data_IF_761881126113
#
_entry.id   IF_761881126113
#
_cell.length_a   1.000
_cell.length_b   1.000
_cell.length_c   1.000
_cell.angle_alpha   90.00
_cell.angle_beta   90.00
_cell.angle_gamma   90.00
#
_symmetry.space_group_name_H-M   'P 1'
#
loop_
_entity.id
_entity.type
_entity.pdbx_description
1 polymer ?
#
# COMPACT_ATOMS: atom_id res chain seq x y z
N UNK A 1 -4.08 -30.73 5.73
CA UNK A 1 -4.60 -29.22 5.64
C UNK A 1 -5.00 -28.95 4.46
N UNK A 2 -6.58 -29.24 4.07
CA UNK A 2 -6.19 -28.85 2.47
C UNK A 2 -6.25 -27.50 1.74
N UNK A 3 -5.93 -27.66 0.75
CA UNK A 3 -5.37 -26.23 0.08
C UNK A 3 -6.28 -25.32 -0.16
N UNK A 4 -5.81 -24.03 0.00
CA UNK A 4 -7.04 -22.71 -0.05
C UNK A 4 -7.95 -22.78 -0.93
N UNK A 5 -7.19 -23.33 -2.63
CA UNK A 5 -8.68 -23.63 -3.25
C UNK A 5 -9.82 -24.66 -3.01
N UNK A 6 -9.44 -26.01 -1.91
CA UNK A 6 -10.53 -27.11 -1.78
C UNK A 6 -11.30 -26.30 -0.83
N UNK A 7 -10.72 -25.46 0.12
CA UNK A 7 -11.87 -24.41 1.05
C UNK A 7 -12.74 -24.01 0.16
N UNK A 8 -12.41 -23.36 -0.57
CA UNK A 8 -13.29 -22.39 -1.18
C UNK A 8 -14.51 -22.86 -2.77
N UNK A 9 -13.72 -24.19 -3.24
CA UNK A 9 -14.26 -24.82 -4.07
C UNK A 9 -15.42 -25.86 -3.06
N UNK A 10 -15.32 -25.83 -1.56
CA UNK A 10 -15.98 -26.26 -0.64
C UNK A 10 -17.40 -25.54 -0.58
N UNK A 11 -16.81 -24.05 -0.67
CA UNK A 11 -17.44 -22.87 0.11
C UNK A 11 -18.69 -23.09 -1.39
N UNK A 12 -17.91 -22.58 -1.72
CA UNK A 12 -19.06 -22.73 -3.50
C UNK A 12 -20.25 -23.68 -3.81
N UNK A 13 -19.85 -24.91 -3.24
CA UNK A 13 -20.54 -26.19 -3.19
C UNK A 13 -21.58 -25.78 -2.17
N UNK A 14 -21.39 -25.11 -1.12
CA UNK A 14 -22.56 -25.46 0.26
C UNK A 14 -23.44 -24.08 0.00
N UNK A 15 -22.60 -22.78 -0.49
CA UNK A 15 -23.52 -21.78 -0.59
C UNK A 15 -24.65 -22.33 -2.32
N UNK A 16 -24.15 -23.51 -3.08
CA UNK A 16 -24.86 -24.09 -4.36
C UNK A 16 -25.55 -24.61 -3.95
N UNK A 17 -25.34 -25.17 -2.86
CA UNK A 17 -26.83 -26.22 -2.29
C UNK A 17 -27.70 -25.14 -1.43
N UNK A 18 -27.21 -24.62 -0.40
CA UNK A 18 -28.07 -23.77 0.26
C UNK A 18 -28.91 -22.87 -0.66
N UNK A 19 -28.22 -21.98 -1.99
CA UNK A 19 -29.07 -21.48 -2.47
C UNK A 19 -30.65 -22.27 -3.66
N UNK A 20 -29.92 -23.68 -3.81
CA UNK A 20 -31.32 -24.60 -4.82
C UNK A 20 -32.16 -24.73 -3.86
N UNK A 21 -31.55 -24.90 -2.14
CA UNK A 21 -32.59 -25.36 -0.87
C UNK A 21 -33.60 -23.80 -1.16
N UNK A 22 -32.95 -22.53 -1.19
CA UNK A 22 -33.99 -21.45 -1.36
C UNK A 22 -34.69 -21.71 -1.91
N UNK A 23 -34.13 -21.75 -3.61
CA UNK A 23 -34.96 -21.52 -4.46
C UNK A 23 -36.15 -22.57 -4.88
N UNK A 24 -35.55 -23.85 -4.36
CA UNK A 24 -36.95 -25.00 -4.24
C UNK A 24 -38.26 -24.47 -3.13
N UNK A 25 -37.67 -24.04 -2.27
CA UNK A 25 -38.42 -23.59 -1.32
C UNK A 25 -39.38 -22.30 -1.66
N UNK A 26 -38.82 -21.64 -2.49
CA UNK A 26 -39.56 -20.42 -2.87
C UNK A 26 -40.41 -20.58 -3.95
N UNK A 27 -40.36 -21.79 -4.94
CA UNK A 27 -41.25 -22.09 -5.84
C UNK A 27 -42.46 -23.30 -5.11
N UNK A 28 -41.98 -23.56 -3.75
CA UNK A 28 -43.52 -24.15 -3.43
C UNK A 28 -44.40 -23.56 -2.76
N UNK A 29 -43.88 -22.12 -2.35
CA UNK A 29 -44.21 -21.20 -1.74
C UNK A 29 -45.29 -20.63 -2.96
N UNK A 30 -44.80 -20.90 -4.04
CA UNK A 30 -45.82 -19.83 -5.19
C UNK A 30 -47.03 -20.91 -5.53
N UNK A 31 -46.28 -21.89 -5.81
CA UNK A 31 -47.28 -23.08 -6.24
C UNK A 31 -48.68 -22.87 -5.19
N UNK A 32 -48.37 -22.91 -3.87
CA UNK A 32 -49.34 -22.99 -2.52
C UNK A 32 -50.08 -21.56 -3.18
N UNK A 33 -49.48 -20.20 -3.39
CA UNK A 33 -50.08 -19.28 -3.72
C UNK A 33 -51.19 -19.07 -4.78
N UNK A 34 -50.55 -19.59 -6.05
CA UNK A 34 -51.37 -20.02 -7.10
C UNK A 34 -52.43 -20.55 -6.79
N UNK A 35 -52.48 -21.66 -6.15
CA UNK A 35 -53.53 -22.93 -5.53
C UNK A 35 -54.46 -21.86 -4.77
N UNK A 36 -54.26 -21.58 -3.65
CA UNK A 36 -55.23 -20.81 -2.73
C UNK A 36 -56.00 -19.29 -3.58
N UNK A 37 -55.44 -18.98 -4.85
CA UNK A 37 -56.22 -18.08 -5.53
C UNK A 37 -56.82 -18.65 -6.26
N UNK A 38 -56.43 -19.53 -6.98
CA UNK A 38 -57.14 -20.26 -7.68
C UNK A 38 -58.74 -20.95 -7.22
N UNK A 39 -58.67 -21.13 -5.99
CA UNK A 39 -59.75 -21.74 -5.06
C UNK A 39 -60.57 -20.52 -4.38
N UNK A 40 -59.64 -19.43 -4.49
CA UNK A 40 -60.97 -17.77 -3.88
C UNK A 40 -61.49 -17.65 -5.54
N UNK A 41 -61.27 -17.63 -6.68
CA UNK A 41 -61.93 -17.49 -7.88
C UNK A 41 -62.92 -18.31 -7.71
N UNK A 42 -62.40 -19.63 -7.82
CA UNK A 42 -64.02 -20.54 -7.48
C UNK A 42 -64.91 -20.47 -6.78
N UNK A 43 -64.65 -19.77 -5.55
CA UNK A 43 -65.52 -19.68 -4.50
C UNK A 43 -66.09 -17.82 -5.00
N UNK A 44 -65.44 -16.99 -5.24
CA UNK A 44 -66.18 -15.74 -5.93
C UNK A 44 -67.24 -16.35 -7.26
N UNK A 45 -66.69 -16.77 -8.45
CA UNK A 45 -67.68 -17.19 -9.20
C UNK A 45 -68.84 -17.89 -8.73
N UNK A 46 -68.77 -18.90 -7.80
CA UNK A 46 -69.76 -19.79 -7.25
C UNK A 46 -70.76 -19.01 -6.19
N UNK A 47 -70.60 -17.80 -5.30
CA UNK A 47 -71.19 -16.54 -4.68
C UNK A 47 -71.37 -15.83 -5.95
N UNK A 48 -71.02 -15.53 -6.85
CA UNK A 48 -71.74 -14.73 -7.77
C UNK A 48 -72.92 -15.46 -8.89
N UNK A 49 -72.85 -16.56 -8.89
CA UNK A 49 -73.64 -17.27 -9.57
C UNK A 49 -75.47 -17.42 -9.79
N UNK A 50 -75.73 -16.84 -8.04
CA UNK A 50 -77.28 -16.82 -7.34
C UNK A 50 -77.39 -15.15 -7.82
N UNK A 51 -76.56 -13.83 -8.09
CA UNK A 51 -76.74 -12.82 -8.61
C UNK A 51 -77.00 -12.47 -10.24
N UNK A 52 -76.71 -13.27 -10.79
CA UNK A 52 -76.40 -13.53 -12.51
C UNK A 52 -78.07 -13.73 -12.86
N UNK A 53 -79.33 -13.97 -11.87
CA UNK A 53 -80.68 -14.60 -12.07
C UNK A 53 -81.14 -13.13 -11.72
N UNK A 54 -80.68 -12.23 -11.14
CA UNK A 54 -81.52 -11.27 -10.75
C UNK A 54 -81.42 -10.29 -11.36
N UNK A 55 -83.46 -10.17 -12.22
CA UNK A 55 -83.19 -8.96 -13.23
C UNK A 55 -83.73 -7.54 -12.38
N UNK A 56 -82.46 -6.80 -12.42
CA UNK A 56 -82.00 -5.57 -11.99
C UNK A 56 -81.78 -4.44 -12.90
N UNK A 57 -82.72 -3.44 -13.18
CA UNK A 57 -82.72 -2.78 -13.95
C UNK A 57 -81.08 -1.43 -13.81
N UNK A 58 -80.63 -1.83 -14.59
CA UNK A 58 -79.27 -1.26 -14.90
C UNK A 58 -77.92 -1.87 -14.04
N UNK A 59 -78.34 -3.42 -13.93
CA UNK A 59 -77.47 -3.67 -13.48
C UNK A 59 -76.41 -4.66 -14.11
N UNK A 60 -76.72 -4.90 -15.60
CA UNK A 60 -76.45 -5.32 -16.58
C UNK A 60 -75.46 -4.07 -17.07
N UNK A 61 -75.20 -2.93 -16.63
CA UNK A 61 -74.34 -1.74 -17.26
C UNK A 61 -72.99 -2.23 -16.24
N UNK A 62 -73.49 -2.22 -14.96
CA UNK A 62 -72.25 -1.97 -13.84
C UNK A 62 -72.03 -3.86 -13.90
N UNK A 63 -72.13 -5.04 -14.28
CA UNK A 63 -71.45 -6.11 -14.55
C UNK A 63 -70.66 -6.10 -16.06
N UNK A 64 -71.30 -5.76 -16.90
CA UNK A 64 -70.60 -5.28 -18.01
C UNK A 64 -69.17 -4.77 -17.90
N UNK A 65 -69.16 -3.64 -16.89
CA UNK A 65 -68.16 -2.72 -16.49
C UNK A 65 -66.99 -3.20 -16.21
N UNK A 66 -67.59 -4.32 -14.59
CA UNK A 66 -66.89 -5.22 -13.69
C UNK A 66 -65.85 -6.34 -14.77
N UNK A 67 -66.89 -6.63 -15.95
CA UNK A 67 -66.16 -7.94 -16.79
C UNK A 67 -65.46 -7.18 -17.29
N UNK A 68 -65.56 -5.99 -17.97
CA UNK A 68 -64.42 -4.95 -18.40
C UNK A 68 -63.38 -4.99 -17.79
N UNK A 69 -63.64 -4.92 -16.81
CA UNK A 69 -62.45 -4.25 -15.64
C UNK A 69 -60.89 -5.27 -15.81
N UNK A 70 -61.90 -6.74 -15.29
CA UNK A 70 -61.23 -8.20 -14.99
C UNK A 70 -60.60 -8.23 -16.44
N UNK A 71 -61.15 -8.34 -17.56
CA UNK A 71 -60.79 -8.75 -18.40
C UNK A 71 -59.51 -7.71 -19.01
N UNK A 72 -59.53 -6.59 -18.64
CA UNK A 72 -58.09 -5.77 -19.12
C UNK A 72 -57.22 -6.11 -17.96
N UNK A 73 -57.15 -6.34 -16.80
CA UNK A 73 -56.50 -6.76 -15.80
C UNK A 73 -55.94 -7.98 -15.76
N UNK A 74 -57.07 -8.83 -16.56
CA UNK A 74 -56.13 -10.60 -16.90
C UNK A 74 -55.37 -9.99 -18.26
N UNK A 75 -56.01 -9.15 -19.38
CA UNK A 75 -54.63 -8.61 -20.06
C UNK A 75 -53.55 -8.52 -20.00
N UNK A 76 -53.54 -7.32 -18.72
CA UNK A 76 -52.18 -6.73 -17.94
C UNK A 76 -51.10 -7.85 -17.42
N UNK A 77 -52.18 -8.39 -16.64
CA UNK A 77 -51.13 -10.06 -16.25
C UNK A 77 -50.70 -10.79 -17.54
N UNK A 78 -50.88 -10.85 -18.14
CA UNK A 78 -50.62 -12.23 -19.60
C UNK A 78 -49.31 -11.38 -19.92
N UNK A 79 -49.79 -10.46 -20.22
CA UNK A 79 -48.40 -9.37 -20.79
C UNK A 79 -47.52 -9.64 -19.87
N UNK A 80 -47.21 -9.22 -18.26
CA UNK A 80 -45.70 -9.18 -17.51
C UNK A 80 -45.56 -10.24 -17.26
N UNK A 81 -46.32 -11.18 -17.59
CA UNK A 81 -46.16 -12.84 -17.65
C UNK A 81 -45.20 -13.24 -18.73
N UNK A 82 -45.54 -12.74 -19.84
CA UNK A 82 -44.85 -13.15 -21.00
C UNK A 82 -43.56 -11.99 -21.17
N UNK A 83 -43.61 -10.92 -20.75
CA UNK A 83 -42.21 -10.29 -20.54
C UNK A 83 -41.01 -10.81 -19.25
N UNK A 84 -41.85 -11.34 -18.33
CA UNK A 84 -41.15 -12.24 -17.52
C UNK A 84 -40.42 -13.49 -18.29
N UNK A 85 -41.27 -14.19 -18.74
CA UNK A 85 -40.67 -15.58 -19.66
C UNK A 85 -39.44 -15.10 -20.71
N UNK A 86 -40.09 -14.16 -21.46
CA UNK A 86 -39.12 -13.42 -22.29
C UNK A 86 -37.23 -13.02 -21.18
N UNK A 87 -37.73 -12.19 -20.11
CA UNK A 87 -36.03 -11.82 -19.46
C UNK A 87 -35.73 -12.98 -18.96
N UNK A 88 -36.44 -14.56 -18.35
CA UNK A 88 -35.97 -15.39 -17.96
C UNK A 88 -34.90 -16.34 -19.13
N UNK A 89 -35.45 -16.38 -20.53
CA UNK A 89 -35.01 -16.49 -21.39
C UNK A 89 -33.35 -16.10 -22.12
N UNK A 90 -33.80 -14.87 -21.87
CA UNK A 90 -32.38 -14.06 -22.18
C UNK A 90 -31.44 -14.09 -20.40
N UNK A 91 -31.82 -14.40 -19.63
CA UNK A 91 -30.64 -14.89 -18.71
C UNK A 91 -30.07 -16.19 -18.71
N UNK A 92 -31.28 -16.74 -19.12
CA UNK A 92 -30.77 -18.73 -19.65
C UNK A 92 -29.51 -18.20 -20.44
N UNK A 93 -29.97 -17.64 -21.88
CA UNK A 93 -28.71 -17.50 -22.91
C UNK A 93 -27.29 -16.62 -22.43
N UNK A 94 -27.69 -15.67 -21.48
CA UNK A 94 -26.34 -15.14 -20.61
C UNK A 94 -25.81 -16.42 -20.19
N UNK A 95 -26.30 -16.92 -19.13
CA UNK A 95 -25.84 -18.14 -18.20
C UNK A 95 -24.82 -18.78 -19.14
N UNK A 96 -25.48 -19.21 -20.26
CA UNK A 96 -24.95 -20.36 -20.97
C UNK A 96 -23.39 -19.62 -22.04
N UNK A 97 -23.41 -18.18 -22.28
CA UNK A 97 -22.09 -17.50 -22.92
C UNK A 97 -21.73 -17.86 -21.67
N UNK A 98 -21.72 -17.42 -20.80
CA UNK A 98 -20.90 -17.08 -19.27
C UNK A 98 -20.08 -18.52 -19.26
N UNK A 99 -20.78 -19.30 -19.41
CA UNK A 99 -20.78 -21.18 -19.09
C UNK A 99 -19.43 -21.82 -20.21
N UNK A 100 -19.70 -20.66 -21.29
CA UNK A 100 -18.72 -21.38 -22.51
C UNK A 100 -17.51 -19.78 -22.11
N UNK A 101 -17.30 -18.82 -21.64
CA UNK A 101 -16.05 -18.09 -21.62
C UNK A 101 -15.76 -18.36 -20.46
N UNK A 102 -15.60 -19.20 -19.44
CA UNK A 102 -15.16 -19.57 -18.28
C UNK A 102 -14.64 -21.01 -18.74
N UNK A 103 -15.52 -21.28 -19.50
CA UNK A 103 -14.68 -22.85 -19.83
C UNK A 103 -13.24 -22.59 -20.62
N UNK A 104 -13.51 -21.84 -21.56
CA UNK A 104 -12.23 -20.84 -22.35
C UNK A 104 -11.13 -20.18 -21.45
N UNK A 105 -11.75 -19.49 -20.57
CA UNK A 105 -10.03 -19.12 -19.49
C UNK A 105 -10.10 -20.56 -19.11
N UNK A 106 -11.00 -21.49 -18.80
CA UNK A 106 -9.57 -22.77 -18.13
C UNK A 106 -8.80 -23.14 -18.66
N UNK A 107 -9.37 -23.23 -20.05
CA UNK A 107 -8.28 -24.15 -21.34
C UNK A 107 -6.89 -23.18 -20.97
N UNK A 108 -7.38 -22.17 -21.41
CA UNK A 108 -6.08 -21.06 -21.85
C UNK A 108 -5.31 -20.70 -20.36
N UNK A 109 -5.80 -21.01 -19.00
CA UNK A 109 -5.09 -21.23 -17.79
C UNK A 109 -3.92 -22.61 -17.84
N UNK A 110 -4.76 -23.60 -18.64
CA UNK A 110 -4.22 -24.57 -18.56
C UNK A 110 -2.50 -24.85 -19.76
N UNK A 111 -3.13 -23.93 -20.64
CA UNK A 111 -2.06 -23.46 -21.50
C UNK A 111 -1.03 -22.61 -21.31
N UNK A 112 -1.40 -21.60 -20.02
CA UNK A 112 -0.22 -20.95 -19.66
C UNK A 112 0.73 -21.41 -18.42
N UNK A 113 -0.06 -22.32 -18.13
CA UNK A 113 0.43 -23.14 -17.02
C UNK A 113 1.57 -24.48 -17.93
N UNK A 114 1.12 -24.79 -18.21
CA UNK A 114 1.81 -25.91 -19.53
C UNK A 114 3.00 -25.00 -20.00
N UNK A 115 3.22 -23.80 -20.74
CA UNK A 115 4.12 -23.35 -21.17
C UNK A 115 5.08 -22.49 -19.42
N UNK A 116 4.66 -22.38 -19.01
CA UNK A 116 5.43 -22.12 -17.85
C UNK A 116 6.11 -23.19 -16.92
N UNK A 117 5.38 -24.49 -17.02
CA UNK A 117 6.14 -25.94 -16.73
C UNK A 117 7.40 -26.05 -17.63
N UNK A 118 7.36 -25.57 -18.97
CA UNK A 118 8.13 -25.79 -20.11
C UNK A 118 9.54 -24.84 -19.62
N UNK A 119 8.60 -23.82 -19.50
CA UNK A 119 9.86 -22.38 -19.19
C UNK A 119 10.58 -22.89 -17.76
N UNK A 120 9.33 -23.53 -17.07
CA UNK A 120 10.54 -23.78 -15.61
C UNK A 120 11.90 -24.65 -16.29
N UNK A 121 11.09 -25.56 -16.46
CA UNK A 121 12.23 -26.93 -17.00
C UNK A 121 13.55 -26.63 -17.98
N UNK A 122 12.92 -25.42 -18.70
CA UNK A 122 14.08 -25.07 -19.52
C UNK A 122 14.87 -23.94 -18.83
N UNK A 123 14.59 -23.74 -17.62
CA UNK A 123 14.74 -22.73 -16.43
C UNK A 123 16.24 -23.54 -15.88
N UNK A 124 15.89 -24.48 -15.64
CA UNK A 124 16.36 -25.52 -14.31
C UNK A 124 17.50 -26.18 -15.25
N UNK A 125 17.59 -26.59 -16.51
CA UNK A 125 18.41 -26.91 -17.44
C UNK A 125 19.15 -25.95 -17.82
N UNK A 126 18.72 -24.99 -18.03
CA UNK A 126 20.09 -23.30 -17.96
C UNK A 126 20.76 -23.13 -16.95
N UNK A 127 19.98 -23.45 -15.47
CA UNK A 127 20.39 -23.08 -14.41
C UNK A 127 21.72 -24.54 -14.47
N UNK A 128 21.24 -25.25 -14.35
CA UNK A 128 22.05 -26.77 -14.70
C UNK A 128 23.64 -26.63 -15.32
N UNK A 129 23.33 -26.18 -16.54
CA UNK A 129 24.21 -26.22 -17.46
C UNK A 129 25.31 -25.04 -17.27
N UNK A 130 24.50 -23.61 -16.33
CA UNK A 130 25.31 -22.38 -15.88
C UNK A 130 26.10 -23.03 -14.73
N UNK A 131 25.94 -23.58 -13.98
CA UNK A 131 26.39 -24.13 -12.80
C UNK A 131 27.73 -25.19 -13.41
N UNK A 132 27.32 -25.94 -14.03
CA UNK A 132 28.94 -26.72 -14.95
C UNK A 132 29.77 -25.85 -15.33
N UNK A 133 29.19 -25.52 -15.88
CA UNK A 133 30.07 -23.54 -16.93
C UNK A 133 30.76 -22.86 -15.78
N UNK A 134 29.98 -22.84 -14.65
CA UNK A 134 30.76 -21.68 -13.57
C UNK A 134 31.43 -22.81 -12.90
N UNK A 135 31.52 -24.06 -12.88
CA UNK A 135 32.01 -25.08 -11.81
C UNK A 135 33.32 -25.53 -12.79
N UNK A 136 33.46 -25.02 -14.10
CA UNK A 136 34.79 -25.38 -15.45
C UNK A 136 35.32 -23.98 -15.22
N UNK A 137 34.62 -22.96 -15.02
CA UNK A 137 35.07 -21.25 -15.14
C UNK A 137 35.24 -20.57 -13.46
N UNK A 138 35.70 -21.26 -13.34
CA UNK A 138 35.97 -20.43 -11.80
C UNK A 138 36.90 -19.60 -11.93
N UNK A 139 36.84 -17.77 -12.46
CA UNK A 139 37.79 -17.12 -12.08
C UNK A 139 37.79 -16.65 -10.85
N UNK A 140 38.04 -16.00 -9.96
CA UNK A 140 38.61 -15.55 -8.35
C UNK A 140 37.51 -14.01 -8.64
N UNK A 141 36.73 -14.19 -7.23
CA UNK A 141 35.97 -13.29 -7.16
C UNK A 141 36.54 -11.48 -7.26
N UNK A 142 36.26 -11.10 -8.55
CA UNK A 142 36.77 -9.88 -9.35
C UNK A 142 36.05 -8.80 -8.40
N UNK A 143 36.74 -8.31 -7.54
CA UNK A 143 35.98 -7.30 -6.76
C UNK A 143 35.48 -6.27 -7.72
N UNK A 144 35.69 -6.14 -8.88
CA UNK A 144 34.75 -4.95 -10.16
C UNK A 144 33.09 -4.95 -10.03
N UNK A 145 33.07 -6.27 -10.08
CA UNK A 145 30.77 -6.54 -10.08
C UNK A 145 30.45 -6.29 -8.74
N UNK A 146 31.02 -6.26 -7.66
CA UNK A 146 30.32 -5.22 -6.26
C UNK A 146 30.31 -3.85 -6.49
N UNK A 147 31.48 -3.06 -6.90
CA UNK A 147 31.51 -2.09 -7.62
C UNK A 147 30.62 -1.66 -8.43
N UNK A 148 30.43 -2.15 -9.56
CA UNK A 148 29.35 -2.18 -10.12
C UNK A 148 27.75 -2.32 -9.88
N UNK A 149 27.62 -3.08 -9.07
CA UNK A 149 26.50 -3.08 -8.16
C UNK A 149 26.04 -2.02 -7.37
N UNK A 150 27.01 -1.36 -6.80
CA UNK A 150 27.12 0.03 -6.03
C UNK A 150 26.89 1.18 -6.78
N UNK A 151 27.73 1.36 -7.83
CA UNK A 151 27.42 2.52 -9.01
C UNK A 151 26.04 2.54 -9.28
N UNK A 152 25.43 1.36 -9.51
CA UNK A 152 23.85 1.12 -10.02
C UNK A 152 23.75 1.72 -8.92
N UNK A 153 23.16 1.08 -8.17
CA UNK A 153 22.51 1.86 -6.68
C UNK A 153 22.35 2.76 -6.55
N UNK A 154 23.44 3.60 -6.58
CA UNK A 154 23.77 4.70 -6.08
C UNK A 154 23.72 6.44 -7.11
N UNK A 155 23.29 5.83 -8.28
CA UNK A 155 22.54 6.21 -9.18
C UNK A 155 20.95 5.82 -9.56
N UNK A 156 20.69 4.97 -8.66
CA UNK A 156 19.04 4.71 -9.11
C UNK A 156 18.21 5.02 -7.52
N UNK A 157 19.23 5.43 -6.13
CA UNK A 157 18.99 5.92 -5.19
C UNK A 157 18.19 7.90 -5.13
N UNK A 158 19.33 7.90 -5.88
CA UNK A 158 19.23 9.76 -6.20
C UNK A 158 17.87 10.15 -6.98
N UNK A 159 17.32 8.96 -7.71
CA UNK A 159 16.01 9.29 -8.50
C UNK A 159 14.65 9.02 -7.43
N UNK A 160 14.90 8.15 -6.37
CA UNK A 160 13.68 8.04 -5.79
C UNK A 160 13.04 9.05 -5.35
N UNK A 161 11.96 9.48 -4.67
CA UNK A 161 10.90 10.31 -4.46
C UNK A 161 10.35 10.34 -3.50
N UNK A 162 9.80 8.70 -3.16
CA UNK A 162 9.78 8.49 -1.99
C UNK A 162 10.19 7.48 -0.47
N UNK A 163 9.92 7.59 0.31
CA UNK A 163 10.41 6.48 1.49
C UNK A 163 10.49 5.05 0.76
N UNK A 164 9.29 4.73 0.29
CA UNK A 164 8.62 3.41 -0.41
C UNK A 164 9.62 3.02 -1.20
N UNK A 165 9.81 4.12 -2.12
CA UNK A 165 11.18 3.42 -3.14
C UNK A 165 11.99 2.91 -2.92
N UNK A 166 12.61 4.08 -1.61
CA UNK A 166 13.76 4.13 -1.41
C UNK A 166 14.39 2.42 -0.37
N UNK A 167 13.08 2.55 0.46
CA UNK A 167 13.72 0.93 1.42
C UNK A 167 13.38 -0.18 0.26
N UNK A 168 12.40 -0.33 -0.82
CA UNK A 168 12.48 -1.01 -1.91
C UNK A 168 13.75 -1.44 -2.68
N UNK A 169 13.99 -0.33 -3.48
CA UNK A 169 15.75 -0.40 -3.44
C UNK A 169 16.61 -1.07 -3.00
N UNK A 170 16.36 -0.59 -1.58
CA UNK A 170 17.45 -1.18 -0.46
C UNK A 170 17.53 -2.56 -0.34
N UNK A 171 15.99 -3.15 -0.23
CA UNK A 171 15.65 -4.42 -0.33
C UNK A 171 16.48 -5.10 -1.59
N UNK A 172 16.23 -4.55 -2.69
CA UNK A 172 16.71 -5.05 -4.21
C UNK A 172 17.88 -5.51 -4.28
N UNK A 173 18.98 -4.05 -3.94
CA UNK A 173 20.48 -4.11 -3.73
C UNK A 173 20.90 -4.78 -2.65
N UNK A 174 20.29 -5.40 -1.50
CA UNK A 174 20.91 -5.84 -1.06
C UNK A 174 20.87 -7.30 -1.05
N UNK A 175 19.80 -7.90 -1.58
CA UNK A 175 19.63 -9.31 -1.99
C UNK A 175 21.11 -10.50 -3.11
N UNK A 176 21.59 -9.55 -3.80
CA UNK A 176 23.05 -10.04 -4.22
C UNK A 176 24.26 -10.34 -3.35
N UNK A 177 23.95 -9.28 -1.86
CA UNK A 177 24.90 -9.34 -0.44
C UNK A 177 24.55 -10.32 0.58
N UNK A 178 23.56 -10.18 0.63
CA UNK A 178 22.68 -11.35 1.69
C UNK A 178 21.62 -12.02 1.02
N UNK A 179 21.72 -13.63 1.39
CA UNK A 179 20.82 -14.32 0.49
C UNK A 179 19.18 -13.98 1.18
N UNK A 180 19.03 -13.69 2.37
CA UNK A 180 18.13 -13.64 2.99
C UNK A 180 18.16 -12.05 3.63
N UNK A 181 16.49 -11.24 3.49
CA UNK A 181 16.87 -9.43 4.00
C UNK A 181 15.31 -9.67 4.59
N UNK A 182 15.10 -8.69 5.31
CA UNK A 182 13.68 -8.69 6.33
C UNK A 182 13.61 -7.11 6.76
N UNK A 183 12.67 -6.09 6.06
CA UNK A 183 12.79 -4.99 6.88
C UNK A 183 11.89 -5.00 7.62
N UNK A 184 12.20 -4.22 9.27
CA UNK A 184 11.57 -4.14 10.17
C UNK A 184 11.24 -2.61 10.36
N UNK A 185 10.01 -2.43 10.67
CA UNK A 185 10.00 -0.90 10.83
C UNK A 185 9.82 -0.83 12.37
N UNK A 186 10.15 0.73 12.87
CA UNK A 186 9.80 0.83 14.55
C UNK A 186 8.56 1.08 14.27
N UNK A 187 7.61 0.65 15.53
CA UNK A 187 6.13 1.22 16.02
C UNK A 187 6.54 1.24 17.72
N UNK A 188 5.64 1.82 17.43
CA UNK A 188 4.87 2.42 19.52
C UNK A 188 4.82 0.58 20.23
N UNK A 189 5.85 0.59 20.65
CA UNK A 189 6.03 -0.97 21.52
C UNK A 189 6.86 -1.89 21.27
N UNK A 190 7.26 -1.82 19.74
CA UNK A 190 8.13 -2.97 18.96
C UNK A 190 8.31 -2.73 17.56
N UNK A 191 8.51 -3.87 16.69
CA UNK A 191 8.95 -3.89 15.64
C UNK A 191 7.58 -4.58 14.52
N UNK A 192 7.66 -3.59 13.30
CA UNK A 192 6.68 -4.39 12.54
C UNK A 192 7.21 -4.78 11.33
N UNK A 193 6.94 -6.04 10.86
CA UNK A 193 7.69 -7.16 9.27
C UNK A 193 7.02 -6.08 8.55
N UNK A 194 7.98 -5.14 7.67
CA UNK A 194 7.46 -4.38 6.69
C UNK A 194 7.59 -5.14 5.29
N UNK A 195 8.77 -5.49 4.93
CA UNK A 195 9.14 -6.56 3.33
C UNK A 195 10.31 -7.15 3.51
N UNK A 196 9.95 -7.73 2.88
CA UNK A 196 11.72 -9.08 2.92
C UNK A 196 11.65 -9.27 1.57
N UNK A 197 12.89 -10.28 1.01
CA UNK A 197 13.39 -10.45 -0.09
C UNK A 197 14.28 -11.73 0.59
N UNK A 198 14.12 -12.78 -0.95
CA UNK A 198 15.28 -14.04 -0.68
C UNK A 198 14.49 -15.19 0.39
N UNK A 199 12.93 -14.99 0.64
CA UNK A 199 11.75 -16.06 0.88
C UNK A 199 10.86 -16.58 0.30
N UNK A 200 10.68 -17.79 0.98
CA UNK A 200 9.78 -18.21 0.25
C UNK A 200 8.39 -17.28 0.30
N UNK A 201 7.24 -17.29 -1.27
CA UNK A 201 6.48 -16.20 -0.62
C UNK A 201 5.15 -16.44 0.53
N UNK A 202 4.92 -17.65 1.10
CA UNK A 202 4.17 -18.17 2.25
C UNK A 202 4.64 -17.44 2.70
N UNK A 203 5.89 -17.57 3.58
CA UNK A 203 6.74 -16.93 4.21
C UNK A 203 6.68 -15.42 4.12
N UNK A 204 7.16 -14.85 3.61
CA UNK A 204 7.32 -13.34 3.14
C UNK A 204 6.00 -12.57 3.14
N UNK A 205 5.12 -12.95 2.95
CA UNK A 205 3.42 -12.82 3.04
C UNK A 205 3.21 -12.79 4.60
N UNK A 206 3.48 -14.05 5.68
CA UNK A 206 3.56 -13.63 6.92
C UNK A 206 4.15 -12.75 7.76
N UNK A 207 5.64 -12.91 6.96
CA UNK A 207 6.42 -11.72 7.32
C UNK A 207 5.61 -10.64 7.43
N UNK A 208 5.39 -9.70 6.66
CA UNK A 208 4.99 -8.61 6.22
C UNK A 208 3.31 -8.53 6.62
N UNK A 209 3.50 -7.46 8.30
CA UNK A 209 2.70 -7.25 9.09
C UNK A 209 2.83 -8.14 9.96
N UNK A 210 3.68 -8.39 10.04
CA UNK A 210 4.32 -9.68 12.04
C UNK A 210 4.54 -8.58 12.92
N UNK A 211 4.75 -8.72 14.22
CA UNK A 211 5.13 -7.76 15.04
C UNK A 211 6.19 -8.75 16.05
N UNK A 212 7.00 -7.90 16.54
CA UNK A 212 8.00 -8.33 17.65
C UNK A 212 8.14 -7.58 18.66
N UNK A 213 7.98 -7.74 19.57
CA UNK A 213 8.30 -6.82 21.06
C UNK A 213 9.30 -6.41 21.37
N UNK A 214 9.94 -4.64 21.69
CA UNK A 214 11.17 -4.63 21.83
C UNK A 214 11.73 -5.16 23.19
N UNK A 215 11.09 -6.07 23.89
CA UNK A 215 11.44 -6.91 24.93
C UNK A 215 11.93 -8.68 24.36
N UNK A 216 11.49 -8.79 23.32
CA UNK A 216 11.55 -10.03 23.18
C UNK A 216 12.67 -10.40 22.18
N UNK A 217 13.45 -9.65 21.85
CA UNK A 217 14.52 -9.13 21.40
C UNK A 217 16.00 -8.40 21.58
N UNK A 218 16.66 -9.21 21.76
CA UNK A 218 18.04 -8.99 22.46
C UNK A 218 19.00 -7.83 21.31
N UNK A 219 18.67 -8.51 19.99
CA UNK A 219 19.39 -8.04 18.93
C UNK A 219 18.42 -6.62 18.36
N UNK A 220 17.36 -6.45 18.30
CA UNK A 220 16.56 -5.38 17.86
C UNK A 220 16.61 -4.21 18.81
N UNK A 221 16.33 -4.65 20.36
CA UNK A 221 17.05 -3.90 21.37
C UNK A 221 18.26 -3.22 20.73
N UNK A 222 19.31 -4.02 21.04
CA UNK A 222 20.44 -3.40 21.00
C UNK A 222 20.43 -2.46 19.49
N UNK A 223 19.88 -2.39 18.24
CA UNK A 223 19.62 -1.57 17.33
C UNK A 223 19.36 0.00 17.55
N UNK A 224 18.63 0.04 18.73
CA UNK A 224 17.99 1.11 19.40
C UNK A 224 19.43 2.19 19.86
N UNK A 225 20.30 1.60 20.02
CA UNK A 225 21.44 2.06 20.64
C UNK A 225 22.79 2.16 19.56
N UNK A 226 22.92 1.12 18.42
CA UNK A 226 23.64 0.96 17.48
C UNK A 226 23.68 1.62 16.46
N UNK A 227 24.92 2.89 16.35
CA UNK A 227 25.13 3.19 15.33
C UNK A 227 25.80 2.69 14.22
N UNK A 228 26.15 1.20 13.89
CA UNK A 228 26.79 0.28 13.29
C UNK A 228 26.13 -0.95 13.61
N UNK A 229 26.13 -2.33 12.49
CA UNK A 229 25.24 -3.45 12.57
C UNK A 229 26.57 -4.28 13.68
N UNK A 230 24.85 -4.72 13.97
CA UNK A 230 24.93 -6.06 15.14
C UNK A 230 24.98 -7.46 14.62
N UNK A 231 25.51 -8.36 14.89
CA UNK A 231 25.48 -9.53 14.53
C UNK A 231 25.03 -10.41 15.87
N UNK A 232 24.00 -11.09 15.56
CA UNK A 232 23.99 -12.25 16.90
C UNK A 232 24.38 -13.53 16.54
N UNK A 233 25.14 -14.26 17.29
CA UNK A 233 25.84 -15.44 16.58
C UNK A 233 25.24 -17.07 17.19
N UNK A 234 24.63 -16.60 18.03
CA UNK A 234 23.51 -17.19 19.10
C UNK A 234 22.27 -16.54 19.24
N UNK A 235 21.13 -17.73 18.73
CA UNK A 235 19.75 -16.69 18.38
C UNK A 235 18.98 -17.65 19.47
N UNK A 236 19.22 -18.60 20.61
CA UNK A 236 18.83 -19.06 21.53
C UNK A 236 18.03 -17.78 22.45
N UNK A 237 18.41 -16.32 22.29
CA UNK A 237 17.77 -15.57 23.23
C UNK A 237 16.58 -14.62 22.18
N UNK A 238 16.86 -15.11 20.49
CA UNK A 238 16.03 -14.19 19.83
C UNK A 238 14.52 -15.22 19.61
N UNK A 239 13.88 -16.02 20.19
CA UNK A 239 13.03 -16.76 19.69
C UNK A 239 11.92 -16.42 19.28
N UNK A 240 11.34 -15.00 19.78
CA UNK A 240 9.85 -14.32 19.06
C UNK A 240 10.75 -13.83 17.80
N UNK A 241 11.78 -13.31 17.47
CA UNK A 241 12.44 -12.90 15.94
C UNK A 241 12.54 -14.31 15.26
N UNK A 242 12.97 -15.31 15.51
CA UNK A 242 13.27 -16.49 14.77
C UNK A 242 11.97 -17.00 14.07
N UNK A 243 11.00 -17.19 15.28
CA UNK A 243 9.78 -17.70 15.03
C UNK A 243 8.83 -16.96 13.80
N UNK A 244 9.26 -15.30 13.92
CA UNK A 244 8.74 -14.60 12.56
C UNK A 244 9.27 -14.89 11.48
N UNK A 245 10.96 -14.81 11.57
CA UNK A 245 11.37 -14.65 10.55
C UNK A 245 12.12 -16.29 9.72
N UNK A 246 11.34 -17.23 10.52
CA UNK A 246 10.95 -18.24 10.02
C UNK A 246 12.78 -19.13 9.77
N UNK A 247 13.65 -18.54 10.55
CA UNK A 247 15.15 -19.13 10.03
C UNK A 247 16.11 -19.36 11.28
N UNK A 248 16.72 -20.33 11.37
CA UNK A 248 17.56 -20.03 12.78
C UNK A 248 19.08 -19.94 11.95
N UNK A 249 19.39 -19.12 10.72
CA UNK A 249 20.65 -19.53 10.29
C UNK A 249 21.77 -18.35 11.17
N UNK A 250 22.17 -18.56 11.59
CA UNK A 250 23.45 -17.62 12.09
C UNK A 250 24.69 -17.46 11.74
N UNK A 251 25.29 -16.20 11.37
CA UNK A 251 25.26 -14.99 11.85
C UNK A 251 23.55 -13.94 11.09
N UNK A 252 22.92 -13.73 12.29
CA UNK A 252 21.65 -12.50 12.04
C UNK A 252 22.48 -11.24 12.31
N UNK A 253 22.57 -10.41 11.36
CA UNK A 253 23.31 -9.24 11.33
C UNK A 253 21.71 -8.36 11.19
N UNK A 254 21.90 -7.27 12.31
CA UNK A 254 20.91 -6.08 12.13
C UNK A 254 21.59 -5.08 11.87
N UNK A 255 21.13 -3.80 10.71
CA UNK A 255 21.63 -2.67 10.19
C UNK A 255 20.68 -2.10 10.70
N UNK A 256 20.78 -1.21 11.74
CA UNK A 256 20.40 0.36 12.05
C UNK A 256 19.91 0.98 11.08
N UNK A 257 18.53 1.39 10.69
CA UNK A 257 18.32 2.17 9.33
C UNK A 257 17.72 3.41 10.46
N UNK A 258 18.38 4.70 9.88
CA UNK A 258 17.86 5.92 11.01
C UNK A 258 17.78 7.11 9.93
N UNK A 259 16.48 7.89 10.60
CA UNK A 259 16.36 9.32 9.95
C UNK A 259 16.37 10.08 10.99
N UNK A 260 17.40 11.63 10.76
CA UNK A 260 17.13 12.67 11.62
C UNK A 260 17.71 12.15 13.19
N UNK A 261 19.19 10.83 13.03
CA UNK A 261 19.66 10.24 14.53
C UNK A 261 18.57 9.72 14.80
N UNK A 262 17.26 9.42 14.73
CA UNK A 262 15.96 8.18 14.74
C UNK A 262 16.17 6.75 14.49
N UNK A 263 16.33 5.80 14.93
CA UNK A 263 15.72 4.74 14.52
C UNK A 263 14.58 4.75 13.58
N UNK A 264 14.22 4.67 12.84
CA UNK A 264 12.89 4.09 11.87
C UNK A 264 12.84 2.68 11.33
N UNK A 265 14.17 2.32 11.21
CA UNK A 265 13.49 0.07 10.55
C UNK A 265 15.01 0.06 11.32
N UNK A 266 15.17 -1.21 10.90
CA UNK A 266 16.19 -2.11 11.31
C UNK A 266 16.13 -3.23 10.03
N UNK A 267 17.09 -3.49 9.40
CA UNK A 267 17.77 -4.03 7.87
C UNK A 267 17.78 -5.49 8.82
N UNK A 268 17.23 -6.37 8.92
CA UNK A 268 18.18 -8.32 9.67
C UNK A 268 18.32 -8.79 8.08
N UNK A 269 19.89 -9.18 7.92
CA UNK A 269 20.22 -9.75 7.03
C UNK A 269 21.00 -11.18 7.80
N UNK A 270 20.42 -12.02 6.73
CA UNK A 270 20.75 -13.78 7.16
C UNK A 270 21.43 -14.36 5.80
N UNK A 271 22.37 -15.42 6.47
CA UNK A 271 23.10 -15.89 5.22
C UNK A 271 22.45 -17.43 4.67
N UNK A 272 22.69 -17.72 3.99
CA UNK A 272 22.20 -19.32 3.54
C UNK A 272 23.10 -20.17 3.22
N UNK A 273 22.49 -21.46 2.90
CA UNK A 273 23.42 -22.82 3.74
C UNK A 273 24.58 -22.65 2.76
N UNK A 274 24.70 -22.14 1.36
CA UNK A 274 25.91 -22.04 0.38
C UNK A 274 26.91 -20.49 0.51
N UNK A 275 25.83 -19.52 1.31
CA UNK A 275 26.73 -18.09 0.79
C UNK A 275 25.97 -17.18 2.54
N UNK A 276 27.20 -16.63 2.92
CA UNK A 276 27.71 -15.60 4.30
C UNK A 276 27.38 -14.64 3.24
N UNK A 277 27.01 -13.57 4.94
CA UNK A 277 26.42 -11.98 3.86
C UNK A 277 27.79 -10.67 3.63
N UNK A 278 27.63 -10.35 2.83
CA UNK A 278 28.93 -9.31 2.45
C UNK A 278 28.59 -8.18 3.03
N UNK A 279 28.75 -8.05 3.96
CA UNK A 279 29.19 -6.54 5.13
C UNK A 279 29.08 -5.42 4.44
N UNK A 280 30.77 -5.98 3.57
CA UNK A 280 31.01 -4.24 3.40
C UNK A 280 29.98 -3.43 2.56
N UNK A 281 29.65 -4.16 1.37
CA UNK A 281 28.85 -3.28 0.37
C UNK A 281 27.27 -3.28 1.12
N UNK A 282 27.02 -4.19 1.90
CA UNK A 282 25.63 -3.47 3.08
C UNK A 282 26.04 -2.26 3.58
N UNK A 283 27.04 -2.45 4.23
CA UNK A 283 27.07 -0.86 5.06
C UNK A 283 26.74 -0.02 4.02
N UNK A 284 27.79 0.28 2.96
CA UNK A 284 27.71 1.12 2.04
C UNK A 284 25.93 1.53 1.20
N UNK A 285 25.41 0.67 1.44
CA UNK A 285 24.29 0.72 0.76
C UNK A 285 23.26 1.09 1.69
N UNK A 286 23.37 0.83 2.84
CA UNK A 286 22.60 1.71 4.15
C UNK A 286 23.03 3.05 4.68
N UNK A 287 23.71 3.63 4.50
CA UNK A 287 25.04 4.46 4.80
C UNK A 287 24.03 5.55 3.70
N UNK A 288 23.98 5.22 2.29
CA UNK A 288 23.16 5.83 1.34
C UNK A 288 22.29 6.14 1.11
N UNK A 289 21.18 4.98 1.84
CA UNK A 289 19.54 4.47 1.94
C UNK A 289 19.41 5.74 3.18
N UNK A 290 20.06 5.54 4.44
CA UNK A 290 19.76 6.91 5.38
C UNK A 290 20.09 8.04 4.48
N UNK A 291 21.17 8.46 4.24
CA UNK A 291 21.13 9.57 4.00
C UNK A 291 20.13 10.24 3.12
N UNK A 292 19.54 9.40 1.99
CA UNK A 292 18.16 9.80 1.27
C UNK A 292 17.04 9.55 2.05
N UNK A 293 16.90 8.65 2.90
CA UNK A 293 16.13 8.93 3.95
C UNK A 293 15.85 10.49 4.53
N UNK A 294 16.96 10.60 4.91
CA UNK A 294 17.28 11.91 5.89
C UNK A 294 17.02 13.18 4.47
N UNK A 295 17.50 13.23 3.68
CA UNK A 295 17.37 14.17 2.83
C UNK A 295 15.64 14.40 2.23
N UNK A 296 15.04 13.53 2.17
CA UNK A 296 13.48 13.49 2.25
C UNK A 296 12.78 14.26 3.02
N UNK A 297 13.16 13.50 4.58
CA UNK A 297 12.81 13.71 5.85
C UNK A 297 12.87 15.66 6.08
N UNK A 298 14.22 16.22 5.38
CA UNK A 298 14.69 17.06 5.58
C UNK A 298 13.59 18.07 4.27
N UNK A 299 13.41 17.76 3.29
CA UNK A 299 12.50 18.30 2.35
C UNK A 299 11.49 18.34 3.00
N UNK A 300 10.69 17.60 3.49
CA UNK A 300 9.42 17.51 4.45
C UNK A 300 9.64 18.80 5.29
N UNK A 301 10.72 19.16 5.98
CA UNK A 301 10.48 19.48 7.00
C UNK A 301 10.77 21.48 6.64
N UNK A 302 11.45 21.64 5.54
CA UNK A 302 11.66 22.99 5.38
C UNK A 302 10.31 22.93 4.40
N UNK A 303 9.65 22.42 4.01
CA UNK A 303 8.95 22.97 2.90
C UNK A 303 7.35 23.08 4.25
N UNK A 304 7.25 22.14 5.07
CA UNK A 304 6.34 22.20 6.22
C UNK A 304 6.85 23.79 6.98
N UNK A 305 7.99 24.27 7.07
CA UNK A 305 8.93 25.09 7.78
C UNK A 305 8.64 26.73 7.16
N UNK A 306 8.53 26.46 5.66
CA UNK A 306 8.38 27.72 4.90
C UNK A 306 6.68 28.26 5.09
N UNK A 307 6.49 27.46 5.60
CA UNK A 307 5.09 27.75 5.76
C UNK A 307 4.83 29.03 7.10
N UNK A 308 5.68 29.17 7.95
CA UNK A 308 5.84 30.11 9.06
C UNK A 308 6.17 31.19 9.00
N UNK A 309 5.99 32.09 7.75
CA UNK A 309 6.35 33.84 7.67
C UNK A 309 4.80 33.90 6.96
N UNK A 310 4.15 34.77 8.32
CA UNK A 310 3.71 36.18 7.94
C UNK A 310 4.49 37.05 8.80
N UNK A 311 5.01 38.05 7.91
CA UNK A 311 4.88 39.22 8.09
C UNK A 311 5.61 40.03 9.68
N UNK A 312 6.65 40.43 9.68
CA UNK A 312 7.32 41.26 10.78
C UNK A 312 6.36 42.21 11.24
N UNK A 313 5.65 42.31 12.50
CA UNK A 313 5.23 43.71 13.02
C UNK A 313 4.99 43.57 14.49
N UNK A 314 5.56 44.59 15.51
CA UNK A 314 6.53 44.62 16.50
C UNK A 314 7.10 44.17 17.76
N UNK A 315 7.87 43.58 18.60
CA UNK A 315 7.47 43.18 20.03
C UNK A 315 7.05 43.88 20.77
N UNK A 316 6.32 43.78 21.68
CA UNK A 316 6.11 44.54 22.70
C UNK A 316 7.39 44.21 24.25
N UNK A 317 8.18 45.81 23.83
CA UNK A 317 9.07 45.73 25.09
C UNK A 317 8.38 45.17 26.62
N UNK A 318 9.30 44.18 27.43
CA UNK A 318 8.87 44.32 28.59
C UNK A 318 10.12 45.17 29.66
N UNK A 319 9.42 46.41 30.70
CA UNK A 319 10.57 46.99 31.03
C UNK A 319 11.34 45.95 32.22
N UNK A 320 12.44 46.24 32.69
CA UNK A 320 13.06 46.01 33.65
C UNK A 320 13.00 46.66 34.44
N UNK A 321 12.96 45.99 35.80
CA UNK A 321 12.54 46.51 37.47
C UNK A 321 14.04 45.89 37.89
N UNK A 322 14.77 46.58 38.83
CA UNK A 322 15.98 46.53 39.70
C UNK A 322 14.83 46.32 41.11
N UNK A 323 15.22 45.56 42.12
CA UNK A 323 17.04 45.59 42.70
C UNK A 323 16.40 44.69 43.84
N UNK A 324 16.98 43.90 45.05
CA UNK A 324 18.12 44.10 45.64
C UNK A 324 18.88 42.77 46.56
N UNK A 325 19.76 42.67 46.52
CA UNK A 325 21.14 42.70 47.20
C UNK A 325 21.44 41.89 48.62
N UNK A 326 23.06 41.09 48.55
CA UNK A 326 23.51 41.76 49.47
C UNK A 326 24.81 40.23 49.11
N UNK A 327 26.42 40.94 49.67
CA UNK A 327 27.94 40.12 49.10
C UNK A 327 28.56 39.87 50.40
N UNK A 328 29.28 40.13 50.60
CA UNK A 328 30.68 39.24 50.02
C UNK A 328 31.99 38.66 50.54
N UNK A 329 33.13 38.25 50.45
CA UNK A 329 34.20 37.80 50.49
C UNK A 329 34.77 36.41 50.30
N UNK A 330 36.19 36.38 50.00
CA UNK A 330 37.30 36.96 49.73
C UNK A 330 38.53 35.85 48.82
N UNK A 331 39.43 36.28 47.59
CA UNK A 331 40.37 35.51 47.30
C UNK A 331 41.38 35.56 48.06
N UNK A 332 42.60 34.55 47.72
CA UNK A 332 43.41 35.23 46.71
C UNK A 332 44.23 33.60 46.03
N UNK A 333 45.32 33.45 45.23
CA UNK A 333 45.51 32.92 43.79
C UNK A 333 46.45 31.80 43.87
N UNK A 334 47.57 32.02 42.68
CA UNK A 334 47.37 30.69 41.57
C UNK A 334 48.72 29.77 41.40
N UNK A 335 49.21 29.61 40.34
CA UNK A 335 50.07 30.05 39.07
C UNK A 335 49.72 29.00 37.96
N UNK A 336 49.76 29.45 36.27
CA UNK A 336 50.54 29.35 35.26
C UNK A 336 50.51 27.85 34.65
N UNK A 337 50.41 27.66 32.86
CA UNK A 337 50.69 28.56 31.62
C UNK A 337 50.00 27.80 30.39
N UNK A 338 50.48 27.80 29.28
CA UNK A 338 49.61 28.55 28.46
C UNK A 338 49.51 27.50 26.86
N UNK A 339 49.00 27.50 25.68
CA UNK A 339 49.74 28.07 24.58
C UNK A 339 49.01 29.23 23.94
N UNK A 340 48.92 30.22 23.38
CA UNK A 340 50.20 30.30 22.09
C UNK A 340 49.24 30.31 20.99
N UNK A 341 49.40 31.75 20.13
CA UNK A 341 48.88 32.05 18.84
C UNK A 341 49.81 32.61 17.61
N UNK A 342 50.00 31.95 16.98
CA UNK A 342 50.48 32.77 15.79
C UNK A 342 50.20 32.54 14.25
N UNK A 343 50.02 33.91 13.74
CA UNK A 343 49.85 33.80 12.15
C UNK A 343 51.61 33.70 11.63
N UNK A 344 51.67 33.94 10.54
CA UNK A 344 51.20 34.49 9.16
C UNK A 344 51.99 33.75 8.05
N UNK A 345 51.95 33.79 6.71
CA UNK A 345 50.76 33.65 5.54
C UNK A 345 52.22 33.31 4.30
N UNK A 346 51.56 32.44 3.00
CA UNK A 346 51.88 32.94 2.08
C UNK A 346 50.70 32.51 0.39
N UNK A 347 50.64 33.74 -0.23
CA UNK A 347 50.30 34.03 -1.34
C UNK A 347 49.50 32.43 -2.09
N UNK A 348 48.58 32.23 -3.16
CA UNK A 348 48.34 32.91 -4.83
C UNK A 348 48.78 31.50 -5.22
N UNK A 349 47.65 31.14 -5.73
CA UNK A 349 47.53 30.39 -6.94
C UNK A 349 46.03 30.40 -7.76
N UNK A 350 45.77 31.16 -8.46
CA UNK A 350 44.71 31.30 -8.91
C UNK A 350 44.58 30.13 -10.33
N UNK A 351 43.73 29.58 -10.38
CA UNK A 351 43.51 28.37 -11.77
C UNK A 351 42.25 28.28 -12.04
N UNK A 352 41.89 28.79 -12.95
CA UNK A 352 40.57 29.31 -13.79
C UNK A 352 39.87 27.97 -14.38
N UNK A 353 39.48 27.65 -13.00
CA UNK A 353 38.67 26.16 -13.96
C UNK A 353 37.29 26.98 -14.55
N UNK A 354 37.27 26.91 -16.20
CA UNK A 354 35.78 26.85 -16.87
C UNK A 354 34.87 26.22 -16.26
N UNK A 355 33.55 26.71 -16.44
CA UNK A 355 32.26 26.13 -15.97
C UNK A 355 32.32 24.76 -17.05
N UNK A 356 31.22 23.78 -16.60
CA UNK A 356 31.25 22.81 -17.63
C UNK A 356 30.23 23.09 -18.42
N UNK A 357 30.31 23.12 -19.89
CA UNK A 357 29.10 23.63 -20.97
C UNK A 357 28.06 23.07 -20.52
N UNK A 358 26.64 23.49 -20.03
CA UNK A 358 25.67 23.11 -19.43
C UNK A 358 24.78 23.13 -20.72
N UNK A 359 24.49 21.52 -21.21
CA UNK A 359 23.54 20.76 -22.01
C UNK A 359 22.38 21.92 -22.09
N UNK A 360 21.70 22.54 -23.15
CA UNK A 360 20.44 23.02 -23.13
C UNK A 360 19.37 22.46 -22.46
N UNK A 361 18.88 23.62 -21.12
CA UNK A 361 18.39 23.17 -20.15
C UNK A 361 16.82 24.09 -21.25
N UNK A 362 15.72 23.09 -21.59
CA UNK A 362 14.46 23.38 -21.67
C UNK A 362 14.14 24.31 -20.82
N UNK A 363 14.50 25.45 -21.21
CA UNK A 363 13.63 26.91 -19.89
C UNK A 363 12.25 25.97 -19.40
N UNK A 364 11.86 25.32 -18.65
CA UNK A 364 10.62 24.91 -17.94
C UNK A 364 10.36 26.31 -17.65
N UNK A 365 8.64 26.90 -17.97
CA UNK A 365 7.97 27.41 -17.36
C UNK A 365 8.05 27.70 -16.10
N UNK A 366 7.89 29.11 -15.09
CA UNK A 366 7.63 28.30 -13.64
C UNK A 366 6.14 28.18 -13.41
N UNK A 367 5.30 28.08 -14.05
CA UNK A 367 4.43 27.48 -13.59
C UNK A 367 4.46 26.34 -13.82
N UNK A 368 4.87 24.75 -14.99
CA UNK A 368 5.36 23.93 -15.25
C UNK A 368 6.13 23.28 -13.64
N UNK A 369 7.28 23.93 -13.46
CA UNK A 369 7.79 23.75 -12.40
C UNK A 369 7.01 23.38 -10.97
N UNK A 370 6.80 24.15 -10.73
CA UNK A 370 5.27 23.96 -9.62
C UNK A 370 4.41 23.17 -10.14
N UNK A 371 4.01 23.34 -10.75
CA UNK A 371 3.45 21.50 -11.66
C UNK A 371 3.90 20.12 -11.11
N UNK A 372 5.05 20.12 -11.59
CA UNK A 372 5.78 19.30 -11.17
C UNK A 372 6.00 19.14 -9.36
N UNK A 373 6.40 20.18 -9.07
CA UNK A 373 6.74 20.32 -8.02
C UNK A 373 5.60 19.75 -6.73
N UNK A 374 4.16 19.95 -7.18
CA UNK A 374 2.95 19.73 -6.91
C UNK A 374 2.77 18.50 -6.31
N UNK A 375 3.04 17.90 -8.06
CA UNK A 375 2.60 16.08 -8.31
C UNK A 375 3.78 15.45 -7.41
N UNK A 376 4.89 15.89 -7.35
CA UNK A 376 5.79 15.48 -6.37
C UNK A 376 5.45 15.43 -4.78
N UNK A 377 5.33 16.51 -4.38
CA UNK A 377 5.04 16.85 -3.26
C UNK A 377 3.28 15.58 -2.72
N UNK A 378 2.51 15.61 -3.34
CA UNK A 378 1.54 14.91 -3.58
C UNK A 378 1.71 13.23 -3.16
N UNK A 379 2.30 12.99 -4.07
CA UNK A 379 3.13 11.53 -4.69
C UNK A 379 3.27 11.57 -3.34
N UNK A 380 4.79 11.62 -2.11
CA UNK A 380 5.47 11.92 -0.94
C UNK A 380 4.36 11.66 0.20
N UNK A 381 3.29 12.71 0.00
CA UNK A 381 2.62 12.41 1.32
C UNK A 381 1.75 11.20 1.26
N UNK A 382 1.26 11.07 0.46
CA UNK A 382 0.49 9.76 0.09
C UNK A 382 1.44 8.23 0.18
N UNK A 383 2.29 8.72 -0.50
CA UNK A 383 3.36 7.30 -0.20
C UNK A 383 3.35 7.42 1.52
N UNK A 384 3.63 8.07 2.23
CA UNK A 384 3.59 8.19 3.85
C UNK A 384 2.53 7.33 4.46
N UNK A 385 1.37 7.75 4.17
CA UNK A 385 0.27 7.48 4.42
C UNK A 385 0.65 5.85 4.70
N UNK A 386 1.07 5.37 2.96
CA UNK A 386 0.73 4.16 2.89
C UNK A 386 1.73 3.06 3.31
N UNK A 387 2.94 3.45 3.53
CA UNK A 387 4.10 3.08 4.24
C UNK A 387 3.52 3.08 5.20
N UNK A 388 2.93 3.39 6.29
CA UNK A 388 2.52 3.48 7.92
C UNK A 388 1.59 2.73 7.92
N UNK A 389 0.56 2.78 7.26
CA UNK A 389 -0.79 2.16 7.48
C UNK A 389 -1.17 1.17 6.60
N UNK A 390 -0.18 0.24 6.10
CA UNK A 390 -0.27 -0.89 5.02
C UNK A 390 -1.12 -1.94 5.36
N UNK A 391 -1.65 -2.60 6.24
CA UNK A 391 -2.50 -3.27 7.10
C UNK A 391 -3.96 -2.61 6.40
N UNK A 392 -4.35 -1.82 7.33
CA UNK A 392 -5.39 -0.48 6.93
C UNK A 392 -5.37 -0.20 5.54
N UNK A 393 -4.81 -0.02 4.96
CA UNK A 393 -5.13 -0.19 3.48
C UNK A 393 -5.07 -0.84 2.67
N UNK A 394 -5.45 -2.35 3.11
CA UNK A 394 -5.17 -3.33 2.23
C UNK A 394 -6.70 -3.89 3.18
N UNK A 395 -6.89 -3.81 4.14
CA UNK A 395 -8.61 -3.71 4.12
C UNK A 395 -9.21 -2.53 3.92
N UNK A 396 -8.80 -1.41 3.95
CA UNK A 396 -9.54 -0.32 3.34
C UNK A 396 -10.25 -0.11 1.67
N UNK A 397 -8.91 -0.94 1.29
CA UNK A 397 -9.57 -1.92 -0.12
C UNK A 397 -10.59 -2.99 -0.54
N UNK A 398 -10.59 -3.77 0.67
CA UNK A 398 -11.07 -4.52 0.40
C UNK A 398 -13.05 -4.52 0.95
N UNK A 399 -12.94 -3.61 1.73
CA UNK A 399 -14.20 -2.93 2.26
C UNK A 399 -14.57 -1.46 1.81
N UNK A 400 -14.22 -0.99 0.83
CA UNK A 400 -14.00 0.37 -0.01
C UNK A 400 -14.40 1.08 0.74
N UNK A 401 -13.47 1.27 2.06
CA UNK A 401 -13.51 2.22 3.07
C UNK A 401 -12.44 3.32 3.43
N UNK A 402 -11.47 3.70 2.23
CA UNK A 402 -10.06 3.66 2.59
C UNK A 402 -10.55 5.03 3.58
N UNK A 403 -11.36 6.11 3.22
CA UNK A 403 -11.17 7.51 3.28
C UNK A 403 -11.81 7.35 4.93
N UNK A 404 -12.75 6.30 5.56
CA UNK A 404 -13.14 6.58 6.85
C UNK A 404 -11.82 5.93 8.05
N UNK A 405 -11.46 4.76 7.46
CA UNK A 405 -10.06 4.39 8.11
C UNK A 405 -8.87 5.17 8.40
N UNK A 406 -8.57 5.84 6.92
CA UNK A 406 -7.36 6.53 7.37
C UNK A 406 -7.65 7.73 7.34
N UNK A 407 -8.84 8.69 7.71
CA UNK A 407 -9.32 10.33 7.78
C UNK A 407 -8.39 11.17 8.16
N UNK A 408 -7.87 10.34 9.39
CA UNK A 408 -7.17 11.49 10.21
C UNK A 408 -5.83 12.02 9.25
N UNK A 409 -5.12 10.78 8.67
CA UNK A 409 -3.64 10.84 8.44
C UNK A 409 -3.93 11.19 6.70
N UNK A 410 -5.24 11.25 6.30
CA UNK A 410 -5.60 11.77 4.43
C UNK A 410 -5.73 13.25 4.99
N UNK A 411 -6.46 13.25 5.63
CA UNK A 411 -7.05 14.93 6.04
C UNK A 411 -5.68 16.08 6.17
N UNK A 412 -4.49 15.14 7.39
CA UNK A 412 -3.77 16.22 7.49
C UNK A 412 -3.03 16.07 6.51
N UNK A 413 -2.85 15.13 5.53
CA UNK A 413 -1.84 15.55 4.51
C UNK A 413 -2.61 16.37 3.60
N UNK A 414 -3.63 16.30 3.36
CA UNK A 414 -4.15 17.21 2.31
C UNK A 414 -4.27 18.97 3.08
N UNK A 415 -4.11 19.04 4.25
CA UNK A 415 -3.89 20.48 4.41
C UNK A 415 -2.48 20.40 4.52
N UNK A 416 -1.52 19.57 4.97
CA UNK A 416 -0.38 19.82 4.60
C UNK A 416 0.32 20.62 2.99
N UNK A 417 -0.88 19.53 1.87
CA UNK A 417 -0.75 20.01 0.40
C UNK A 417 -0.73 21.14 -0.07
N UNK A 418 -2.32 21.46 0.72
CA UNK A 418 -3.33 22.88 0.20
C UNK A 418 -2.17 23.68 0.93
N UNK A 419 -1.69 24.16 2.14
CA UNK A 419 -1.19 24.91 2.82
C UNK A 419 0.51 25.42 1.69
N UNK A 420 0.83 24.67 1.08
CA UNK A 420 1.86 24.96 0.20
C UNK A 420 1.15 25.31 -1.44
N UNK A 421 0.23 24.99 -2.01
CA UNK A 421 -0.08 25.39 -3.23
C UNK A 421 -1.09 25.76 -3.85
N UNK A 422 -2.05 26.53 -2.58
CA UNK A 422 -3.08 26.58 -2.24
C UNK A 422 -3.88 28.25 -3.35
N UNK A 423 -2.57 28.87 -4.02
CA UNK A 423 -2.85 30.03 -4.86
C UNK A 423 -2.44 30.16 -6.02
N UNK A 424 -1.61 28.86 -6.84
CA UNK A 424 -1.02 29.15 -8.50
C UNK A 424 -1.38 27.88 -8.94
N UNK A 425 -1.75 26.65 -8.36
CA UNK A 425 -1.46 25.56 -9.03
C UNK A 425 -2.94 24.58 -8.77
N UNK A 426 -3.19 24.32 -7.72
CA UNK A 426 -4.29 23.61 -6.85
C UNK A 426 -5.64 23.79 -7.42
N UNK A 427 -5.87 24.95 -8.17
CA UNK A 427 -7.42 25.44 -8.76
C UNK A 427 -7.89 24.88 -9.93
N UNK A 428 -6.47 24.03 -10.59
CA UNK A 428 -6.51 23.42 -12.26
C UNK A 428 -6.77 21.86 -12.06
N UNK A 429 -5.47 21.59 -11.51
CA UNK A 429 -5.49 19.60 -11.13
C UNK A 429 -5.34 19.40 -9.64
N UNK A 430 -6.03 18.90 -9.08
CA UNK A 430 -5.94 18.15 -7.52
C UNK A 430 -4.86 16.91 -7.39
N UNK A 431 -3.53 17.48 -7.66
CA UNK A 431 -2.40 16.56 -7.96
C UNK A 431 -2.58 15.43 -6.40
N UNK A 432 -3.23 16.05 -5.14
CA UNK A 432 -3.33 15.01 -4.30
C UNK A 432 -4.48 14.01 -4.14
N UNK A 433 -5.28 14.15 -5.03
CA UNK A 433 -6.59 13.59 -5.20
C UNK A 433 -5.95 12.42 -6.21
N UNK A 434 -5.53 12.72 -7.07
CA UNK A 434 -4.74 11.90 -8.61
C UNK A 434 -4.11 10.92 -7.82
N UNK A 435 -2.84 11.49 -6.84
CA UNK A 435 -1.75 10.50 -6.50
C UNK A 435 -2.45 8.83 -4.84
N UNK A 436 -3.13 10.00 -4.74
CA UNK A 436 -4.71 9.42 -3.45
C UNK A 436 -5.13 8.03 -4.17
N UNK A 437 -6.30 8.04 -5.04
CA UNK A 437 -6.60 7.10 -6.11
C UNK A 437 -5.20 6.10 -7.03
N UNK A 438 -4.45 7.02 -7.10
CA UNK A 438 -3.00 6.38 -7.63
C UNK A 438 -2.17 5.16 -7.11
N UNK A 439 -1.90 5.69 -5.70
CA UNK A 439 -1.03 4.73 -4.49
C UNK A 439 -1.84 4.12 -3.79
N UNK A 440 -3.29 5.08 -3.11
CA UNK A 440 -4.07 4.48 -2.18
C UNK A 440 -5.14 3.53 -2.35
N UNK A 441 -5.32 3.94 -3.50
CA UNK A 441 -6.24 3.39 -4.37
C UNK A 441 -6.17 2.33 -5.67
N UNK A 442 -5.29 2.43 -5.81
CA UNK A 442 -4.14 1.65 -6.85
C UNK A 442 -5.09 1.48 -7.99
N UNK A 443 -5.38 2.96 -8.43
CA UNK A 443 -5.96 3.95 -9.90
C UNK A 443 -7.52 3.71 -9.62
N UNK A 444 -8.09 2.96 -8.64
CA UNK A 444 -9.46 2.39 -8.10
C UNK A 444 -9.94 3.68 -7.33
N UNK A 445 -11.02 4.54 -7.90
CA UNK A 445 -11.38 5.13 -6.99
C UNK A 445 -12.59 5.04 -6.11
N UNK A 446 -13.17 3.99 -6.48
CA UNK A 446 -13.99 3.47 -6.01
C UNK A 446 -13.63 3.01 -4.33
N UNK A 447 -12.53 2.65 -4.21
CA UNK A 447 -11.55 2.00 -3.09
C UNK A 447 -11.60 3.19 -1.56
N UNK A 448 -12.06 4.11 -2.07
CA UNK A 448 -11.79 5.57 -1.39
C UNK A 448 -13.09 5.48 -0.53
N UNK A 449 -14.41 4.78 -1.02
CA UNK A 449 -15.78 4.66 -0.03
C UNK A 449 -16.14 6.20 -0.43
N UNK A 450 -17.97 5.97 -0.11
CA UNK A 450 -18.87 6.91 -0.64
C UNK A 450 -18.76 8.45 0.33
N UNK A 451 -17.94 8.30 1.48
CA UNK A 451 -17.31 9.39 2.49
C UNK A 451 -16.69 10.33 2.10
N UNK A 452 -15.73 10.26 1.10
CA UNK A 452 -14.51 10.73 0.24
C UNK A 452 -15.18 11.77 -0.12
N UNK A 453 -15.05 13.15 -0.08
CA UNK A 453 -15.48 14.32 -0.19
C UNK A 453 -15.01 14.55 -1.79
N UNK A 454 -14.57 13.50 -2.14
CA UNK A 454 -14.13 13.83 -4.13
C UNK A 454 -13.21 14.79 -4.45
N UNK A 455 -12.35 15.05 -5.45
CA UNK A 455 -11.21 16.27 -5.86
C UNK A 455 -12.31 17.49 -5.51
N UNK A 456 -10.68 18.55 -5.35
CA UNK A 456 -11.16 20.02 -4.83
C UNK A 456 -10.62 20.70 -6.30
N UNK A 457 -10.37 20.26 -7.04
CA UNK A 457 -10.43 21.33 -8.40
C UNK A 457 -11.25 21.97 -8.89
N UNK A 458 -11.50 23.44 -9.30
CA UNK A 458 -12.69 23.67 -9.94
C UNK A 458 -13.24 23.07 -10.74
N UNK A 459 -14.65 22.76 -10.72
CA UNK A 459 -15.16 22.15 -12.52
C UNK A 459 -14.90 23.23 -13.08
#
# INVERSE_FOLDING_TARGET
MPSGAEYADRLLKQLREALSEHLTGVEAELEVVEGDLSAGIARIQQKIGPVRNLDLPGAESLFSALIDSVARERIEIDREREALESGLEEIAQEKEELGGARDALERDKGDVLRERLELAREREALGDAREEAHRAAAPPPSSGGDLELLAKFAREIRAKETQEEILNLLLDAALPHAPRVVLMVVRPGGFVGWSSRGYPEDVARRLAGSTVALTDSPLLRGALQATSHLAAEDLSEERALVSVIGTSATPLIAFPVRALRRLVAVLLASGGDARACNLTPLAVILDATEMSIENLALRVLQDVGMARLPAEAPAPAIPEARASRAEPQTAPPPPASPPEERAAPLAERAATVAPPRETPRVEQSEEERIHSEAKRFARLLVSEIKLYNQARVVEGRQNRDLYVRLKRDIDKSREMYERRFSSTVARKVDYFHDELVRILGENDPSTLGSDYPGPRAES
#
